data_IF_407834408385
#
_entry.id   IF_407834408385
#
_cell.length_a   1.000
_cell.length_b   1.000
_cell.length_c   1.000
_cell.angle_alpha   90.00
_cell.angle_beta   90.00
_cell.angle_gamma   90.00
#
_symmetry.space_group_name_H-M   'P 1'
#
loop_
_entity.id
_entity.type
_entity.pdbx_description
1 polymer ?
#
# COMPACT_ATOMS: atom_id res chain seq x y z
N UNK A 1 32.01 -0.20 11.47
CA UNK A 1 31.80 1.06 11.23
C UNK A 1 32.89 0.94 10.10
N UNK A 2 34.38 1.21 10.49
CA UNK A 2 35.17 1.82 9.86
C UNK A 2 35.61 0.61 8.96
N UNK A 3 35.48 -1.07 9.08
CA UNK A 3 36.01 -1.70 8.11
C UNK A 3 35.00 -1.58 7.09
N UNK A 4 33.73 -1.88 6.89
CA UNK A 4 32.73 -2.06 6.32
C UNK A 4 31.58 -0.68 6.20
N UNK A 5 32.07 0.72 5.51
CA UNK A 5 31.33 2.11 5.77
C UNK A 5 30.17 1.65 4.91
N UNK A 6 30.09 0.92 3.85
CA UNK A 6 28.84 1.12 3.52
C UNK A 6 27.27 0.13 3.99
N UNK A 7 27.97 -1.02 5.07
CA UNK A 7 27.42 -2.14 5.61
C UNK A 7 26.85 -1.08 6.81
N UNK A 8 27.88 -0.27 7.11
CA UNK A 8 27.40 0.71 8.28
C UNK A 8 26.44 2.20 8.17
N UNK A 9 26.38 2.52 7.23
CA UNK A 9 25.41 3.13 6.78
C UNK A 9 23.70 2.44 6.36
N UNK A 10 23.94 1.42 5.70
CA UNK A 10 22.99 0.61 5.25
C UNK A 10 21.92 0.46 6.66
N UNK A 11 23.16 -0.31 7.72
CA UNK A 11 22.18 -0.32 9.10
C UNK A 11 21.75 0.60 9.63
N UNK A 12 22.55 1.65 9.48
CA UNK A 12 21.91 2.88 10.54
C UNK A 12 20.70 3.58 9.78
N UNK A 13 20.87 3.33 8.31
CA UNK A 13 19.31 3.76 7.71
C UNK A 13 18.31 2.82 7.84
N UNK A 14 18.28 1.60 8.46
CA UNK A 14 17.43 0.40 8.07
C UNK A 14 16.54 0.75 10.04
N UNK A 15 17.66 1.16 10.84
CA UNK A 15 17.65 1.07 12.13
C UNK A 15 16.94 2.55 12.46
N UNK A 16 17.13 3.90 11.99
CA UNK A 16 16.76 5.01 11.80
C UNK A 16 15.24 4.93 11.22
N UNK A 17 15.03 3.99 10.34
CA UNK A 17 14.29 4.05 9.92
C UNK A 17 13.98 4.93 8.33
N UNK A 18 14.77 5.98 8.18
CA UNK A 18 15.35 6.67 7.30
C UNK A 18 14.83 6.33 5.98
N UNK A 19 14.46 6.81 4.77
CA UNK A 19 14.40 6.56 3.41
C UNK A 19 15.81 7.10 2.90
N UNK A 20 16.02 5.90 1.85
CA UNK A 20 16.81 6.07 1.27
C UNK A 20 17.17 7.74 0.42
N UNK A 21 18.25 8.34 0.55
CA UNK A 21 18.78 9.63 -0.17
C UNK A 21 18.09 9.75 -1.98
N UNK A 22 18.07 9.13 -2.03
CA UNK A 22 17.35 9.00 -3.90
C UNK A 22 15.50 8.83 -3.65
N UNK A 23 14.94 8.03 -2.45
CA UNK A 23 13.68 8.01 -2.57
C UNK A 23 12.70 9.35 -2.86
N UNK A 24 12.75 10.53 -3.02
CA UNK A 24 12.11 11.69 -3.06
C UNK A 24 11.88 11.81 -4.61
N UNK A 25 13.07 11.73 -5.37
CA UNK A 25 13.52 12.04 -6.80
C UNK A 25 13.10 10.89 -7.24
N UNK A 26 13.40 9.48 -7.41
CA UNK A 26 12.57 8.36 -7.47
C UNK A 26 11.05 8.25 -7.42
N UNK A 27 10.47 8.65 -6.56
CA UNK A 27 9.38 8.85 -6.20
C UNK A 27 8.40 9.55 -7.11
N UNK A 28 9.06 10.60 -7.22
CA UNK A 28 8.29 12.04 -7.80
C UNK A 28 8.60 11.38 -9.37
N UNK A 29 9.99 10.80 -9.79
CA UNK A 29 9.87 10.62 -11.71
C UNK A 29 8.46 9.81 -12.00
N UNK A 30 8.83 8.71 -10.83
CA UNK A 30 7.74 7.73 -11.12
C UNK A 30 6.48 8.37 -11.37
N UNK A 31 5.77 8.96 -10.28
CA UNK A 31 5.03 9.80 -10.47
C UNK A 31 4.64 10.78 -12.07
N UNK A 32 5.41 11.56 -12.30
CA UNK A 32 5.04 11.82 -13.62
C UNK A 32 5.47 11.22 -14.85
N UNK A 33 6.00 9.84 -14.57
CA UNK A 33 6.13 9.02 -15.65
C UNK A 33 4.85 8.97 -15.82
N UNK A 34 3.69 8.06 -14.79
CA UNK A 34 2.72 8.07 -15.21
C UNK A 34 1.20 8.64 -15.56
N UNK A 35 1.90 10.29 -14.59
CA UNK A 35 0.96 11.32 -15.39
C UNK A 35 0.97 11.75 -17.23
N UNK A 36 2.43 11.74 -17.38
CA UNK A 36 2.79 12.24 -18.84
C UNK A 36 2.17 10.59 -19.94
N UNK A 37 1.92 9.12 -19.29
CA UNK A 37 1.35 7.81 -19.72
C UNK A 37 0.28 7.74 -19.14
N UNK A 38 -1.46 8.31 -19.72
CA UNK A 38 -2.29 8.13 -19.31
C UNK A 38 -2.28 6.29 -19.56
N UNK A 39 -2.97 5.81 -18.58
CA UNK A 39 -3.59 4.58 -19.03
C UNK A 39 -5.23 4.00 -17.74
N UNK A 40 -5.78 3.74 -18.54
CA UNK A 40 -7.24 2.19 -17.84
C UNK A 40 -6.59 1.47 -17.64
N UNK A 41 -6.69 1.43 -16.31
CA UNK A 41 -6.14 -0.01 -15.77
C UNK A 41 -6.72 -0.33 -14.31
N UNK A 42 -6.76 -1.79 -13.44
CA UNK A 42 -6.94 -1.74 -12.41
C UNK A 42 -6.34 -1.08 -11.46
N UNK A 43 -6.87 -0.26 -10.44
CA UNK A 43 -6.09 0.63 -9.35
C UNK A 43 -5.46 -0.83 -8.28
N UNK A 44 -5.42 -2.26 -8.34
CA UNK A 44 -4.62 -3.49 -7.93
C UNK A 44 -3.59 -3.22 -8.89
N UNK A 45 -3.76 -3.28 -9.87
CA UNK A 45 -2.53 -3.69 -11.42
C UNK A 45 -1.98 -2.14 -10.81
N UNK A 46 -2.13 -0.80 -11.04
CA UNK A 46 -1.43 -0.13 -10.48
C UNK A 46 -1.00 0.33 -8.86
N UNK A 47 -1.39 -0.85 -7.68
CA UNK A 47 -0.44 -1.00 -7.48
C UNK A 47 0.54 -1.54 -7.04
N UNK A 48 0.83 -2.47 -8.10
CA UNK A 48 1.42 -3.87 -8.33
C UNK A 48 2.81 -3.20 -9.41
N UNK A 49 1.67 -1.94 -10.06
CA UNK A 49 3.35 -0.93 -10.86
C UNK A 49 3.85 0.04 -9.85
N UNK A 50 3.12 0.13 -9.05
CA UNK A 50 4.21 1.35 -7.64
C UNK A 50 4.76 0.25 -6.40
N UNK A 51 4.75 -0.80 -6.33
CA UNK A 51 5.10 -1.86 -5.77
C UNK A 51 6.70 -2.47 -6.68
N UNK A 52 6.61 -2.54 -7.74
CA UNK A 52 7.50 -2.61 -8.67
C UNK A 52 8.47 -2.01 -8.66
N UNK A 53 8.01 -0.52 -8.75
CA UNK A 53 9.01 0.96 -8.97
C UNK A 53 9.78 1.28 -7.70
N UNK A 54 8.90 0.89 -6.44
CA UNK A 54 9.24 1.25 -5.29
C UNK A 54 10.15 0.28 -4.48
N UNK A 55 10.36 -0.97 -4.85
CA UNK A 55 10.85 -2.26 -4.10
C UNK A 55 12.42 -2.36 -5.02
N UNK A 56 12.76 -1.40 -6.01
CA UNK A 56 13.49 -1.18 -6.84
C UNK A 56 14.40 -0.30 -5.90
N UNK A 57 14.16 0.74 -5.18
CA UNK A 57 14.63 1.75 -4.36
C UNK A 57 14.80 1.58 -2.77
N UNK A 58 13.88 0.47 -2.54
CA UNK A 58 13.45 0.63 -0.43
C UNK A 58 14.05 -0.98 -0.67
N UNK A 59 15.81 -1.24 -0.01
CA UNK A 59 15.76 -2.61 -0.10
C UNK A 59 15.26 -3.50 1.35
N UNK A 60 14.33 -2.61 2.10
CA UNK A 60 13.36 -2.74 3.27
C UNK A 60 12.41 -3.33 2.74
N UNK A 61 12.19 -3.36 1.85
CA UNK A 61 10.60 -3.61 1.48
C UNK A 61 10.52 -4.99 1.48
N UNK A 62 9.43 -5.35 2.69
CA UNK A 62 9.42 -6.53 2.93
C UNK A 62 7.85 -6.88 2.85
N UNK A 63 7.30 -7.44 1.29
CA UNK A 63 5.73 -8.44 1.02
C UNK A 63 5.43 -9.58 1.52
N UNK A 64 4.44 -9.48 1.42
CA UNK A 64 3.72 -10.31 1.72
C UNK A 64 2.14 -10.81 1.06
N UNK A 65 1.23 -12.01 1.14
CA UNK A 65 -0.25 -12.34 0.75
C UNK A 65 -0.82 -13.28 1.59
N UNK A 66 -1.82 -12.65 2.51
CA UNK A 66 -2.79 -13.90 3.14
C UNK A 66 -3.17 -15.21 1.42
N UNK A 67 -2.26 -15.51 1.10
CA UNK A 67 -2.39 -16.81 -0.24
C UNK A 67 -3.27 -16.25 -0.95
N UNK A 68 -3.14 -14.66 -1.92
CA UNK A 68 -3.68 -14.20 -2.89
C UNK A 68 -2.87 -13.57 -3.39
N UNK A 69 -1.62 -13.25 -3.40
CA UNK A 69 -0.68 -12.83 -3.78
C UNK A 69 -0.62 -12.96 -5.60
N UNK A 70 -1.34 -13.71 -5.95
CA UNK A 70 -2.07 -13.74 -7.86
C UNK A 70 -3.25 -12.17 -7.59
N UNK A 71 -4.04 -12.66 -6.69
CA UNK A 71 -5.24 -11.76 -6.86
C UNK A 71 -5.25 -10.62 -6.55
N UNK A 72 -4.43 -10.15 -5.47
CA UNK A 72 -3.98 -9.25 -5.02
C UNK A 72 -2.58 -7.79 -5.81
N UNK A 73 -1.91 -9.10 -6.87
CA UNK A 73 -0.72 -8.55 -7.19
C UNK A 73 0.11 -7.84 -6.62
N UNK A 74 0.89 -8.64 -5.73
CA UNK A 74 1.66 -8.05 -4.82
C UNK A 74 2.99 -8.55 -4.57
N UNK A 75 3.31 -9.36 -5.75
CA UNK A 75 4.59 -9.69 -6.38
C UNK A 75 4.83 -8.94 -7.35
N UNK A 76 6.41 -8.64 -7.29
CA UNK A 76 6.93 -8.04 -8.22
C UNK A 76 8.50 -8.66 -9.12
N UNK A 77 8.94 -8.32 -9.64
CA UNK A 77 9.71 -8.61 -10.24
C UNK A 77 11.02 -9.30 -9.92
N UNK A 78 11.25 -8.91 -8.94
CA UNK A 78 12.29 -9.13 -7.82
C UNK A 78 12.17 -9.91 -6.42
N UNK A 79 10.85 -9.79 -6.19
CA UNK A 79 10.26 -10.82 -5.35
C UNK A 79 10.53 -12.54 -4.94
N UNK A 80 11.26 -12.63 -3.73
CA UNK A 80 11.90 -13.68 -3.81
C UNK A 80 11.47 -14.48 -2.63
N UNK A 81 10.46 -15.47 -2.40
CA UNK A 81 10.08 -16.47 -1.21
C UNK A 81 11.23 -16.44 0.32
N UNK A 82 10.70 -16.18 1.62
CA UNK A 82 11.23 -16.40 2.38
C UNK A 82 10.92 -18.06 2.86
N UNK A 83 11.80 -18.63 3.00
CA UNK A 83 11.99 -19.79 3.39
C UNK A 83 12.79 -20.63 4.38
N UNK A 84 12.31 -21.48 5.37
CA UNK A 84 13.08 -21.80 6.52
C UNK A 84 14.12 -22.80 6.31
N UNK A 85 14.43 -23.10 5.44
CA UNK A 85 15.34 -23.83 4.88
C UNK A 85 16.16 -22.92 4.00
N UNK A 86 16.47 -21.87 3.35
CA UNK A 86 16.97 -21.46 2.79
C UNK A 86 18.07 -20.24 3.20
N UNK A 87 19.22 -20.13 3.07
CA UNK A 87 19.99 -19.49 3.54
C UNK A 87 19.78 -18.39 2.80
N UNK A 88 19.55 -17.74 1.77
CA UNK A 88 19.17 -16.83 0.95
C UNK A 88 18.14 -15.51 1.19
N UNK A 89 18.59 -14.71 1.20
CA UNK A 89 17.70 -12.96 2.18
C UNK A 89 16.69 -13.67 1.04
N UNK A 90 15.44 -13.78 1.44
CA UNK A 90 14.11 -13.59 0.86
C UNK A 90 13.13 -12.10 1.32
N UNK A 91 12.68 -11.59 0.21
CA UNK A 91 11.77 -10.56 0.76
C UNK A 91 10.02 -10.26 0.41
N UNK A 92 9.72 -11.58 0.52
CA UNK A 92 8.19 -11.93 0.29
C UNK A 92 7.58 -12.94 0.94
N UNK A 93 6.72 -12.96 2.17
CA UNK A 93 6.21 -13.76 3.05
C UNK A 93 4.92 -14.47 2.63
N UNK A 94 4.83 -15.78 2.45
CA UNK A 94 3.72 -16.43 2.01
C UNK A 94 2.71 -16.89 3.26
N UNK A 95 1.92 -15.89 3.38
CA UNK A 95 1.22 -16.26 4.76
C UNK A 95 0.58 -17.28 4.62
N UNK A 96 -0.10 -17.89 4.12
CA UNK A 96 -1.33 -18.85 3.73
C UNK A 96 -2.27 -18.09 4.03
N UNK A 97 -3.79 -18.44 4.10
CA UNK A 97 -4.97 -18.16 4.88
C UNK A 97 -5.15 -17.83 5.99
N UNK A 98 -4.52 -16.35 6.82
CA UNK A 98 -4.47 -16.04 8.06
C UNK A 98 -3.93 -14.56 7.86
N UNK A 99 -5.71 -13.83 7.38
CA UNK A 99 -5.73 -12.50 7.36
C UNK A 99 -4.69 -11.91 8.94
N UNK A 100 -5.51 -12.22 10.43
CA UNK A 100 -4.89 -11.73 11.34
C UNK A 100 -3.13 -12.04 11.98
N UNK A 101 -2.45 -13.40 11.46
CA UNK A 101 -1.67 -13.75 11.90
C UNK A 101 -0.81 -12.54 10.91
N UNK A 102 -0.69 -12.82 9.91
CA UNK A 102 -0.41 -11.81 8.68
C UNK A 102 -0.19 -10.38 9.02
N UNK A 103 -1.17 -10.03 9.33
CA UNK A 103 -1.00 -8.13 10.29
C UNK A 103 -0.15 -8.63 11.81
N UNK A 104 -0.51 -9.27 12.13
CA UNK A 104 0.13 -9.72 13.62
C UNK A 104 1.59 -9.45 13.00
N UNK A 105 2.04 -10.57 12.66
CA UNK A 105 3.51 -10.67 12.39
C UNK A 105 4.14 -9.14 12.01
N UNK A 106 3.18 -8.64 10.70
CA UNK A 106 3.97 -7.46 10.31
C UNK A 106 3.68 -6.47 11.19
N UNK A 107 3.38 -6.06 12.19
CA UNK A 107 3.14 -5.16 13.35
C UNK A 107 4.27 -5.53 13.96
N UNK A 108 4.95 -6.99 14.29
CA UNK A 108 6.69 -7.20 14.38
C UNK A 108 7.43 -7.07 14.25
N UNK A 109 7.19 -7.09 12.70
CA UNK A 109 8.65 -6.72 11.90
C UNK A 109 8.59 -5.04 11.63
N UNK A 110 7.77 -4.55 12.35
CA UNK A 110 7.60 -3.42 12.36
C UNK A 110 8.06 -2.45 13.50
N UNK A 111 7.85 -3.20 14.88
CA UNK A 111 7.96 -3.37 15.77
C UNK A 111 10.12 -3.52 16.06
N UNK A 112 10.16 -4.21 15.41
CA UNK A 112 11.51 -5.09 15.23
C UNK A 112 12.68 -3.90 14.67
N UNK A 113 11.61 -2.98 13.41
CA UNK A 113 12.76 -2.00 12.72
C UNK A 113 13.82 -2.54 11.37
N UNK A 114 14.09 -1.74 10.67
CA UNK A 114 14.77 -2.35 9.70
C UNK A 114 14.14 -3.29 8.52
N UNK A 115 12.51 -2.82 8.46
CA UNK A 115 11.69 -3.31 6.95
C UNK A 115 10.83 -2.67 7.37
N UNK A 116 10.11 -2.34 5.93
CA UNK A 116 8.70 -1.90 5.94
C UNK A 116 7.91 -2.83 4.95
N UNK A 117 7.25 -3.54 6.43
CA UNK A 117 5.87 -4.51 5.48
C UNK A 117 4.98 -3.92 5.22
N UNK A 118 4.92 -4.57 3.80
CA UNK A 118 2.99 -4.56 3.36
C UNK A 118 2.73 -6.12 3.15
N UNK A 119 1.17 -6.01 3.53
CA UNK A 119 0.71 -7.43 3.55
C UNK A 119 -0.50 -7.26 2.76
N UNK A 120 -1.32 -8.23 1.62
CA UNK A 120 -2.62 -7.83 1.12
C UNK A 120 -3.73 -9.60 1.78
N UNK A 121 -4.94 -8.71 1.27
CA UNK A 121 -5.91 -9.78 1.21
C UNK A 121 -6.51 -8.82 0.22
N UNK A 122 -7.92 -9.25 0.19
CA UNK A 122 -9.01 -8.66 0.14
C UNK A 122 -9.73 -8.01 0.96
N UNK A 123 -10.52 -6.95 0.57
CA UNK A 123 -11.03 -5.93 1.70
C UNK A 123 -11.97 -6.58 2.43
N UNK A 124 -13.13 -7.65 1.99
CA UNK A 124 -13.68 -8.53 3.19
C UNK A 124 -13.14 -9.25 4.19
N UNK A 125 -11.70 -9.40 3.59
CA UNK A 125 -11.46 -10.66 4.83
C UNK A 125 -10.26 -9.50 5.62
N UNK A 126 -10.26 -8.56 5.75
CA UNK A 126 -9.74 -7.33 6.70
C UNK A 126 -10.80 -7.64 8.02
N UNK A 127 -11.89 -8.45 8.34
CA UNK A 127 -12.30 -8.79 9.01
C UNK A 127 -11.49 -9.28 9.64
N UNK A 128 -11.26 -10.20 9.86
CA UNK A 128 -10.60 -11.53 10.04
C UNK A 128 -9.10 -10.95 10.67
N UNK A 129 -8.56 -9.28 10.40
CA UNK A 129 -7.49 -8.78 10.95
C UNK A 129 -7.50 -7.72 11.41
N UNK A 130 -8.87 -7.12 11.86
CA UNK A 130 -9.37 -5.86 12.35
C UNK A 130 -8.72 -5.34 13.68
N UNK A 131 -8.35 -6.33 14.71
CA UNK A 131 -7.58 -6.26 15.71
C UNK A 131 -6.14 -6.13 15.52
N UNK A 132 -5.81 -6.49 15.04
CA UNK A 132 -4.34 -6.68 14.33
C UNK A 132 -4.02 -5.48 14.09
N UNK A 133 -4.82 -4.65 12.68
CA UNK A 133 -5.08 -3.41 12.32
C UNK A 133 -5.39 -2.30 13.25
N UNK A 134 -6.33 -2.37 14.17
CA UNK A 134 -6.68 -1.37 15.05
C UNK A 134 -5.07 -1.97 16.34
N UNK A 135 -4.69 -2.69 16.62
CA UNK A 135 -2.86 -2.35 17.13
C UNK A 135 -2.13 -1.76 16.73
N UNK A 136 -1.62 -1.80 15.15
CA UNK A 136 -0.84 -1.30 14.68
C UNK A 136 -1.13 -0.09 14.71
N UNK A 137 -1.76 0.45 14.71
CA UNK A 137 -2.56 2.06 14.93
C UNK A 137 -2.73 2.91 15.74
N UNK A 138 -2.88 1.76 17.47
CA UNK A 138 -2.14 2.37 18.72
C UNK A 138 -0.69 2.02 18.99
N UNK A 139 -0.36 0.97 18.60
CA UNK A 139 1.33 1.29 18.99
C UNK A 139 2.41 1.94 17.52
N UNK A 140 1.13 2.14 16.59
CA UNK A 140 1.94 3.94 15.62
C UNK A 140 2.83 3.21 14.77
N UNK A 141 3.05 1.96 14.25
CA UNK A 141 3.62 1.32 13.78
C UNK A 141 3.60 1.38 12.00
N UNK A 142 4.34 1.69 11.43
CA UNK A 142 4.38 1.52 9.72
C UNK A 142 4.03 0.29 9.26
N UNK A 143 3.03 -0.31 9.58
CA UNK A 143 2.55 -1.63 9.02
C UNK A 143 1.75 -1.09 7.68
N UNK A 144 1.84 -1.21 5.88
CA UNK A 144 1.12 -1.14 5.10
C UNK A 144 0.10 -2.08 4.53
N UNK A 145 -0.76 -2.21 4.90
CA UNK A 145 -2.60 -3.00 4.63
C UNK A 145 -2.71 -2.80 3.51
N UNK A 146 -2.33 -3.76 1.85
CA UNK A 146 -2.99 -3.53 1.19
C UNK A 146 -4.63 -4.19 0.63
N UNK A 147 -5.02 -4.05 0.31
CA UNK A 147 -6.69 -4.73 0.22
C UNK A 147 -7.30 -4.07 -1.03
N UNK A 148 -7.59 -5.17 -1.58
CA UNK A 148 -7.94 -5.67 -3.37
C UNK A 148 -9.80 -5.61 -3.02
N UNK A 149 -10.22 -5.93 -4.30
CA UNK A 149 -11.71 -6.12 -4.41
C UNK A 149 -13.00 -5.22 -3.73
N UNK A 150 -12.45 -4.38 -3.72
CA UNK A 150 -12.86 -3.12 -2.48
C UNK A 150 -14.69 -3.07 -2.41
N UNK A 151 -15.28 -3.46 -3.63
CA UNK A 151 -17.01 -3.75 -3.81
C UNK A 151 -17.42 -4.39 -4.77
N UNK A 152 -18.76 -4.32 -4.90
CA UNK A 152 -19.69 -5.22 -5.57
C UNK A 152 -19.18 -5.57 -7.20
N UNK A 153 -18.58 -4.51 -7.72
CA UNK A 153 -17.73 -4.67 -8.80
C UNK A 153 -16.60 -5.64 -9.16
N UNK A 154 -16.53 -6.69 -7.78
CA UNK A 154 -15.00 -7.29 -7.83
C UNK A 154 -15.61 -8.92 -8.66
N UNK A 155 -17.26 -8.94 -8.95
CA UNK A 155 -17.63 -9.60 -9.60
C UNK A 155 -18.17 -10.77 -9.45
N UNK A 156 -18.37 -12.10 -10.35
CA UNK A 156 -18.83 -13.63 -9.73
C UNK A 156 -18.48 -14.14 -8.03
N UNK A 157 -17.24 -13.73 -7.47
CA UNK A 157 -17.09 -14.43 -5.94
C UNK A 157 -18.36 -14.13 -5.35
N UNK A 158 -19.29 -13.27 -5.11
CA UNK A 158 -20.42 -13.09 -4.77
C UNK A 158 -20.38 -12.63 -3.53
N UNK A 159 -21.49 -12.18 -2.26
CA UNK A 159 -21.90 -11.70 -1.24
C UNK A 159 -20.65 -11.70 -0.27
N UNK A 160 -20.43 -13.14 -0.03
CA UNK A 160 -19.09 -13.39 0.49
C UNK A 160 -17.94 -12.53 0.83
N UNK A 161 -17.58 -12.28 -0.31
CA UNK A 161 -16.42 -11.86 -1.37
C UNK A 161 -16.49 -10.21 -1.16
N UNK A 162 -17.84 -9.61 -1.49
CA UNK A 162 -18.36 -8.18 -1.83
C UNK A 162 -18.25 -7.03 0.10
N UNK A 163 -17.27 -6.37 -0.17
CA UNK A 163 -17.15 -5.54 1.12
C UNK A 163 -18.03 -4.32 0.80
N UNK A 164 -19.43 -4.08 2.02
CA UNK A 164 -19.70 -2.88 2.27
C UNK A 164 -19.69 -1.71 3.19
N UNK A 165 -19.26 -2.43 4.27
CA UNK A 165 -18.96 -1.52 6.03
C UNK A 165 -17.30 -1.24 6.06
N UNK A 166 -16.87 -2.27 5.45
CA UNK A 166 -15.21 -2.39 5.27
C UNK A 166 -14.44 -0.99 5.81
N UNK A 167 -14.86 -0.19 4.15
CA UNK A 167 -14.19 0.81 4.42
C UNK A 167 -14.65 1.74 5.03
N UNK A 168 -15.73 1.97 5.90
CA UNK A 168 -16.24 2.83 7.29
C UNK A 168 -15.57 2.23 8.43
N UNK A 169 -15.42 0.84 8.30
CA UNK A 169 -15.00 0.35 9.78
C UNK A 169 -13.54 0.77 9.66
N UNK A 170 -12.79 0.91 8.47
CA UNK A 170 -11.40 1.40 8.62
C UNK A 170 -11.15 2.99 8.80
N UNK A 171 -11.74 3.30 8.17
CA UNK A 171 -11.84 4.98 8.85
C UNK A 171 -12.19 5.41 10.00
N UNK A 172 -12.98 4.61 10.81
CA UNK A 172 -13.33 4.58 12.63
C UNK A 172 -12.25 4.37 13.29
N UNK A 173 -10.88 3.74 12.81
CA UNK A 173 -9.73 3.63 13.53
C UNK A 173 -8.81 4.69 13.89
N UNK A 174 -8.65 5.35 15.09
CA UNK A 174 -7.21 6.29 15.26
C UNK A 174 -6.66 5.98 14.69
N UNK A 175 -6.11 7.10 14.79
CA UNK A 175 -4.52 6.75 13.48
C UNK A 175 -3.99 5.62 12.17
N UNK A 176 -5.25 5.53 11.66
CA UNK A 176 -5.18 4.65 10.49
C UNK A 176 -5.88 5.69 9.51
N UNK A 177 -4.29 6.09 8.46
CA UNK A 177 -4.87 6.28 6.82
C UNK A 177 -5.64 5.41 6.27
N UNK A 178 -6.29 6.07 5.46
CA UNK A 178 -7.37 5.18 4.49
C UNK A 178 -7.10 5.74 3.38
N UNK A 179 -6.72 4.82 2.48
CA UNK A 179 -6.57 5.53 1.00
C UNK A 179 -7.71 5.15 0.39
N UNK A 180 -7.73 5.66 -0.67
CA UNK A 180 -8.88 4.90 -2.06
C UNK A 180 -8.64 5.42 -3.05
N UNK A 181 -7.38 5.25 -3.87
CA UNK A 181 -6.72 6.21 -5.21
C UNK A 181 -8.01 5.90 -6.32
N UNK A 182 -8.29 6.71 -7.52
CA UNK A 182 -9.19 6.47 -8.24
C UNK A 182 -8.28 5.98 -9.34
N UNK A 183 -6.82 5.89 -9.91
CA UNK A 183 -6.63 5.54 -10.85
C UNK A 183 -5.02 5.42 -10.54
N UNK A 184 -4.15 5.32 -11.44
CA UNK A 184 -2.76 4.53 -11.20
C UNK A 184 -1.93 6.03 -10.69
N UNK A 185 -2.04 7.12 -10.55
CA UNK A 185 -1.43 8.78 -10.44
C UNK A 185 -1.60 8.33 -8.59
N UNK A 186 -2.82 8.55 -8.47
CA UNK A 186 -3.42 8.53 -6.64
C UNK A 186 -2.79 7.20 -6.27
N UNK A 187 -3.07 5.89 -7.25
CA UNK A 187 -2.62 5.20 -6.30
C UNK A 187 -1.09 4.33 -6.20
N UNK A 188 -0.21 5.42 -6.89
CA UNK A 188 1.56 5.66 -6.55
C UNK A 188 1.65 6.93 -5.20
N UNK A 189 0.70 7.85 -5.47
CA UNK A 189 1.13 8.87 -4.23
C UNK A 189 0.23 8.38 -2.77
N UNK A 190 -0.69 7.45 -2.83
CA UNK A 190 -0.99 6.67 -1.88
C UNK A 190 0.13 5.67 -1.26
N UNK A 191 0.74 5.22 -2.39
CA UNK A 191 1.56 4.36 -1.69
C UNK A 191 3.22 5.28 -1.55
N UNK A 192 3.81 5.83 -2.11
CA UNK A 192 4.52 6.98 -1.95
C UNK A 192 4.14 7.53 -0.21
N UNK A 193 3.06 8.37 0.21
CA UNK A 193 2.64 8.55 1.97
C UNK A 193 2.28 7.73 2.08
N UNK A 194 2.36 6.29 1.73
CA UNK A 194 2.24 5.01 3.42
C UNK A 194 3.89 4.99 3.57
N UNK A 195 4.70 4.78 2.81
CA UNK A 195 6.32 4.63 3.04
C UNK A 195 6.66 5.58 3.72
N UNK A 196 6.37 7.00 3.51
CA UNK A 196 6.69 7.99 3.94
C UNK A 196 6.03 8.57 5.75
N UNK A 197 5.25 7.46 5.72
CA UNK A 197 4.61 7.70 6.63
C UNK A 197 5.07 6.74 7.96
N UNK A 198 5.87 7.77 9.39
CA UNK A 198 6.74 6.75 10.31
C UNK A 198 5.69 6.50 11.33
N UNK A 199 4.67 7.23 11.74
CA UNK A 199 3.53 7.14 12.85
C UNK A 199 2.60 6.62 13.13
N UNK A 200 2.47 5.88 12.21
CA UNK A 200 1.23 4.73 11.75
C UNK A 200 0.90 4.06 10.91
N UNK A 201 -0.15 3.08 10.98
CA UNK A 201 -0.35 2.49 9.96
C UNK A 201 -1.34 2.75 8.54
N UNK A 202 -0.94 2.57 7.45
CA UNK A 202 -1.92 2.93 6.28
C UNK A 202 -2.23 1.51 5.61
N UNK A 203 -3.96 1.78 5.47
CA UNK A 203 -4.75 1.03 4.48
C UNK A 203 -5.23 1.27 2.91
N UNK A 204 -4.39 0.52 2.42
CA UNK A 204 -4.40 0.84 1.01
C UNK A 204 -5.62 0.18 0.45
N UNK A 205 -6.72 0.84 -0.54
CA UNK A 205 -7.91 -0.21 -0.96
C UNK A 205 -7.75 0.21 -2.25
N UNK A 206 -7.61 -0.71 -2.86
CA UNK A 206 -7.79 -0.98 -4.62
C UNK A 206 -8.90 -1.83 -5.41
N UNK A 207 -9.30 -1.21 -6.54
CA UNK A 207 -10.06 -2.19 -7.03
C UNK A 207 -10.04 -3.28 -8.19
N UNK A 208 -10.64 -3.94 -8.05
CA UNK A 208 -10.48 -4.84 -9.58
C UNK A 208 -10.94 -4.86 -10.66
N UNK A 209 -11.95 -3.37 -11.30
CA UNK A 209 -11.89 -2.64 -12.43
C UNK A 209 -11.25 -2.30 -12.69
N UNK A 210 -10.84 -2.25 -14.51
CA UNK A 210 -10.50 -0.73 -14.82
C UNK A 210 -10.74 0.19 -14.39
N UNK A 211 -9.97 1.28 -14.25
CA UNK A 211 -10.62 2.54 -13.66
C UNK A 211 -9.52 4.18 -15.29
N UNK A 212 -10.11 4.70 -15.66
CA UNK A 212 -9.93 5.49 -16.34
C UNK A 212 -8.71 6.51 -15.53
N UNK A 213 -7.52 7.09 -16.05
CA UNK A 213 -6.67 8.10 -15.75
C UNK A 213 -7.54 9.56 -15.46
N UNK A 214 -7.52 10.22 -14.64
CA UNK A 214 -7.83 11.65 -14.66
C UNK A 214 -6.30 12.61 -14.91
N UNK A 215 -6.75 13.60 -15.91
CA UNK A 215 -6.11 14.70 -16.04
C UNK A 215 -5.56 15.44 -14.59
N UNK A 216 -4.69 15.43 -14.25
CA UNK A 216 -4.48 16.77 -13.03
C UNK A 216 -3.15 17.68 -13.16
N UNK A 217 -3.43 19.15 -12.74
CA UNK A 217 -2.97 20.09 -12.52
C UNK A 217 -1.34 19.36 -11.59
N UNK A 218 -0.27 20.40 -11.78
CA UNK A 218 0.62 20.18 -10.26
C UNK A 218 0.03 20.37 -8.87
N UNK A 219 -0.79 21.50 -8.66
CA UNK A 219 -1.76 21.63 -7.71
C UNK A 219 -2.21 21.03 -6.82
N UNK A 220 -3.05 19.83 -8.02
CA UNK A 220 -3.88 18.99 -7.63
C UNK A 220 -3.30 17.57 -7.59
N UNK A 221 -2.09 17.19 -8.03
CA UNK A 221 -0.84 16.58 -7.65
C UNK A 221 -0.35 16.51 -6.28
N UNK A 222 -0.40 17.91 -5.56
CA UNK A 222 -0.37 18.11 -4.35
C UNK A 222 -1.32 18.31 -3.39
N UNK A 223 -2.21 18.36 -3.80
CA UNK A 223 -3.56 17.98 -2.68
C UNK A 223 -3.91 16.34 -2.64
N UNK A 224 -3.96 16.07 -3.61
CA UNK A 224 -3.85 14.30 -3.28
C UNK A 224 -3.45 13.84 -2.02
N UNK A 225 -2.28 14.24 -1.59
CA UNK A 225 -1.77 14.17 -0.45
C UNK A 225 -2.37 14.88 1.06
N UNK A 226 -3.14 15.96 0.57
CA UNK A 226 -4.30 16.16 1.70
C UNK A 226 -5.64 14.92 2.08
N UNK A 227 -5.72 14.18 0.94
CA UNK A 227 -6.75 12.71 1.33
C UNK A 227 -7.91 13.13 0.47
N UNK A 228 -8.15 14.79 0.47
CA UNK A 228 -9.73 14.97 -0.53
C UNK A 228 -8.86 16.45 -1.61
N UNK A 229 -9.81 16.52 -2.63
CA UNK A 229 -9.27 17.64 -3.38
C UNK A 229 -10.68 17.52 -4.50
N UNK A 230 -10.59 18.27 -4.72
CA UNK A 230 -11.77 18.94 -6.25
C UNK A 230 -10.82 18.72 -7.26
N UNK A 231 -10.91 17.71 -8.35
CA UNK A 231 -10.45 16.69 -9.25
C UNK A 231 -11.01 17.43 -10.74
N UNK A 232 -12.11 17.88 -10.52
CA UNK A 232 -12.77 18.01 -11.34
C UNK A 232 -14.90 19.17 -11.05
N UNK A 233 -14.50 20.25 -11.41
CA UNK A 233 -15.66 21.30 -10.80
C UNK A 233 -16.63 21.00 -12.04
N UNK A 234 -17.93 21.52 -11.17
CA UNK A 234 -18.98 21.45 -12.36
C UNK A 234 -19.33 23.23 -12.27
N UNK A 235 -19.97 23.71 -13.02
CA UNK A 235 -20.63 25.13 -13.59
C UNK A 235 -21.88 25.39 -12.57
N UNK A 236 -22.65 24.16 -12.16
CA UNK A 236 -23.82 24.07 -10.89
C UNK A 236 -23.59 22.97 -9.91
N UNK A 237 -23.65 23.25 -9.41
CA UNK A 237 -24.04 21.69 -7.58
C UNK A 237 -25.36 21.39 -8.17
N UNK A 238 -25.34 20.25 -8.60
CA UNK A 238 -26.39 19.33 -8.50
C UNK A 238 -26.86 19.08 -7.11
N UNK A 239 -28.53 18.70 -7.03
CA UNK A 239 -29.00 18.73 -6.00
C UNK A 239 -29.36 17.12 -5.85
N UNK A 240 -28.91 16.22 -5.16
CA UNK A 240 -29.33 15.07 -4.81
C UNK A 240 -30.63 15.02 -4.43
N UNK A 241 -31.51 14.26 -5.10
CA UNK A 241 -33.32 14.20 -5.33
C UNK A 241 -32.72 12.60 -4.20
N UNK A 242 -32.79 12.80 -3.11
CA UNK A 242 -33.03 11.85 -1.74
C UNK A 242 -34.65 11.01 -2.11
#
# INVERSE_FOLDING_TARGET
AKAYPELAAEFKSRVSGELPTNWAAESKAFIEKLQANPASIASRKASQNAIEAYAHVLPEFLGGSADLASSNLTLWSGSKPIRAHENVGGNYLNYGVREFGMSAIMNGIALHGGFIPYGATFLMFYEYAHNAVRMAALMKQRSLFVYTHDSIGLGEDGPTHQPVEQTASLRLIPNLETWRPCDQVESAIAWQQAVERQDGPSALIFTRQNLAQMDRTSAQLDAVKRGAYVLKDCDEIGRAHV
#
